data_IF_926355112010
#
_entry.id   IF_926355112010
#
_cell.length_a   1.000
_cell.length_b   1.000
_cell.length_c   1.000
_cell.angle_alpha   90.00
_cell.angle_beta   90.00
_cell.angle_gamma   90.00
#
_symmetry.space_group_name_H-M   'P 1'
#
loop_
_entity.id
_entity.type
_entity.pdbx_description
1 polymer ?
#
# COMPACT_ATOMS: atom_id res chain seq x y z
N UNK A 1 58.14 15.97 62.94
CA UNK A 1 57.40 16.36 62.52
C UNK A 1 57.20 16.02 61.13
N UNK A 2 58.08 15.08 60.38
CA UNK A 2 56.70 14.74 59.26
C UNK A 2 55.75 14.11 59.28
N UNK A 3 55.75 12.77 60.19
CA UNK A 3 54.81 12.01 60.47
C UNK A 3 53.26 12.51 60.51
N UNK A 4 53.00 14.15 61.44
CA UNK A 4 51.74 14.22 61.19
C UNK A 4 51.52 15.01 59.63
N UNK A 5 52.35 15.43 58.99
CA UNK A 5 52.47 15.99 57.78
C UNK A 5 51.91 15.13 56.79
N UNK A 6 52.24 13.38 56.48
CA UNK A 6 51.55 13.09 56.31
C UNK A 6 50.59 11.81 56.05
N UNK A 7 49.91 12.11 57.43
CA UNK A 7 48.94 11.58 57.98
C UNK A 7 47.97 12.56 57.89
N UNK A 8 48.06 14.03 57.95
CA UNK A 8 46.92 15.07 57.22
C UNK A 8 46.75 15.23 55.77
N UNK A 9 47.81 14.75 54.98
CA UNK A 9 47.85 14.89 53.39
C UNK A 9 46.57 13.21 53.05
N UNK A 10 47.31 11.87 53.87
CA UNK A 10 46.58 11.49 53.71
C UNK A 10 44.48 10.84 53.70
N UNK A 11 44.39 11.82 55.13
CA UNK A 11 43.39 12.56 55.47
C UNK A 11 42.50 12.96 54.14
N UNK A 12 43.28 13.93 54.17
CA UNK A 12 42.38 14.72 52.76
C UNK A 12 42.61 14.29 51.50
N UNK A 13 43.30 13.44 50.91
CA UNK A 13 43.01 12.41 49.95
C UNK A 13 41.81 11.48 50.15
N UNK A 14 41.79 11.37 51.03
CA UNK A 14 40.60 10.04 51.53
C UNK A 14 39.24 10.68 51.43
N UNK A 15 38.96 11.90 51.44
CA UNK A 15 38.10 12.40 51.78
C UNK A 15 37.48 12.99 49.93
N UNK A 16 38.48 13.73 49.85
CA UNK A 16 38.49 13.84 48.22
C UNK A 16 38.14 12.80 47.12
N UNK A 17 39.01 11.42 47.50
CA UNK A 17 38.00 10.39 46.71
C UNK A 17 36.92 10.33 47.20
N UNK A 18 36.38 9.89 48.30
CA UNK A 18 35.08 9.95 48.50
C UNK A 18 33.88 10.81 48.18
N UNK A 19 34.59 11.97 48.12
CA UNK A 19 33.75 13.05 47.27
C UNK A 19 33.72 13.02 45.72
N UNK A 20 34.27 12.84 45.23
CA UNK A 20 34.40 12.20 43.43
C UNK A 20 34.08 10.93 43.73
N UNK A 21 33.71 10.43 44.25
CA UNK A 21 32.85 8.76 44.54
C UNK A 21 31.16 9.18 44.14
N UNK A 22 30.99 9.92 45.30
CA UNK A 22 29.82 10.50 45.16
C UNK A 22 29.39 11.15 43.89
N UNK A 23 29.88 12.06 43.26
CA UNK A 23 29.83 13.08 41.88
C UNK A 23 29.76 11.73 41.00
N UNK A 24 30.88 10.96 41.05
CA UNK A 24 30.95 9.95 39.72
C UNK A 24 29.35 9.29 40.22
N UNK A 25 28.53 8.74 41.07
CA UNK A 25 27.82 7.58 41.16
C UNK A 25 26.30 9.18 40.57
N UNK A 26 26.51 10.39 40.99
CA UNK A 26 25.33 11.13 41.05
C UNK A 26 25.08 10.90 39.37
N UNK A 27 26.35 11.51 38.58
CA UNK A 27 26.42 11.37 37.14
C UNK A 27 25.96 10.37 36.25
N UNK A 28 26.55 8.81 36.61
CA UNK A 28 25.81 7.92 36.46
C UNK A 28 24.29 7.36 36.40
N UNK A 29 23.77 7.70 37.39
CA UNK A 29 22.36 7.89 37.86
C UNK A 29 21.49 9.54 36.56
N UNK A 30 21.94 10.29 36.67
CA UNK A 30 21.96 10.76 35.49
C UNK A 30 21.92 10.97 33.72
N UNK A 31 23.34 10.15 33.94
CA UNK A 31 23.25 9.32 32.29
C UNK A 31 22.63 8.17 32.16
N UNK A 32 22.25 7.17 33.14
CA UNK A 32 21.34 6.48 32.97
C UNK A 32 19.89 6.90 32.24
N UNK A 33 19.52 8.00 33.62
CA UNK A 33 17.59 8.59 33.21
C UNK A 33 17.82 9.40 32.10
N UNK A 34 18.88 9.92 31.31
CA UNK A 34 18.83 10.73 30.19
C UNK A 34 19.04 9.84 28.96
N UNK A 35 19.29 8.06 28.56
CA UNK A 35 19.35 7.54 28.19
C UNK A 35 17.99 6.75 27.71
N UNK A 36 17.17 6.71 29.13
CA UNK A 36 16.14 6.26 29.11
C UNK A 36 15.33 7.14 28.57
N UNK A 37 15.05 8.77 28.98
CA UNK A 37 14.22 9.46 28.37
C UNK A 37 14.56 9.43 26.82
N UNK A 38 15.62 9.31 26.83
CA UNK A 38 15.96 9.46 25.08
C UNK A 38 15.30 8.09 24.37
N UNK A 39 15.31 7.42 24.87
CA UNK A 39 14.62 5.72 24.50
C UNK A 39 13.34 5.83 24.30
N UNK A 40 13.13 6.54 25.22
CA UNK A 40 11.04 6.65 25.26
C UNK A 40 10.78 8.13 24.32
N UNK A 41 11.69 8.91 23.90
CA UNK A 41 11.09 9.52 23.07
C UNK A 41 11.32 9.24 21.64
N UNK A 42 12.57 8.80 21.04
CA UNK A 42 13.36 7.68 20.23
C UNK A 42 11.49 6.85 19.55
N UNK A 43 11.36 6.00 20.73
CA UNK A 43 10.24 4.51 20.58
C UNK A 43 8.97 5.70 20.02
N UNK A 44 8.48 6.79 21.06
CA UNK A 44 7.44 7.41 20.85
C UNK A 44 7.20 8.04 19.71
N UNK A 45 8.20 8.35 18.87
CA UNK A 45 8.63 9.12 17.26
C UNK A 45 8.20 7.58 16.19
N UNK A 46 9.08 6.68 16.48
CA UNK A 46 9.06 5.28 15.43
C UNK A 46 7.35 5.10 15.38
N UNK A 47 6.87 4.66 16.27
CA UNK A 47 5.49 4.78 16.56
C UNK A 47 4.30 5.79 15.85
N UNK A 48 4.52 6.65 16.02
CA UNK A 48 4.43 7.89 15.22
C UNK A 48 4.21 8.08 13.78
N UNK A 49 5.33 7.72 13.89
CA UNK A 49 6.12 7.81 12.41
C UNK A 49 5.50 6.43 11.41
N UNK A 50 5.51 5.42 12.29
CA UNK A 50 4.50 4.07 11.37
C UNK A 50 3.25 4.47 11.20
N UNK A 51 2.29 5.17 12.42
CA UNK A 51 0.89 5.42 12.13
C UNK A 51 0.27 6.39 11.21
N UNK A 52 1.55 7.10 10.68
CA UNK A 52 1.36 8.45 9.88
C UNK A 52 1.65 7.63 8.32
N UNK A 53 2.25 6.69 8.33
CA UNK A 53 2.86 6.14 7.32
C UNK A 53 1.72 4.79 6.79
N UNK A 54 0.93 4.36 7.88
CA UNK A 54 -0.66 3.79 7.26
C UNK A 54 -1.81 4.61 6.98
N UNK A 55 -1.75 5.59 7.71
CA UNK A 55 -2.94 7.01 7.81
C UNK A 55 -2.64 7.41 6.22
N UNK A 56 -1.45 7.50 5.73
CA UNK A 56 -1.12 7.89 4.40
C UNK A 56 -1.52 7.06 3.31
N UNK A 57 -0.85 5.97 3.37
CA UNK A 57 -1.22 4.85 2.42
C UNK A 57 -3.19 4.79 2.51
N UNK A 58 -3.77 4.41 3.34
CA UNK A 58 -5.06 4.35 3.72
C UNK A 58 -5.63 5.94 2.59
N UNK A 59 -5.33 6.78 3.02
CA UNK A 59 -6.03 8.07 2.69
C UNK A 59 -5.56 8.28 1.14
N UNK A 60 -4.60 7.69 0.73
CA UNK A 60 -4.34 7.40 -1.22
C UNK A 60 -5.07 6.26 -1.20
N UNK A 61 -5.17 5.40 -0.79
CA UNK A 61 -6.10 4.32 -1.43
C UNK A 61 -7.59 4.79 -1.48
N UNK A 62 -8.15 5.30 -0.75
CA UNK A 62 -9.62 6.07 -0.52
C UNK A 62 -9.11 7.22 -1.27
N UNK A 63 -8.57 7.98 -2.01
CA UNK A 63 -8.37 8.74 -2.96
C UNK A 63 -8.74 8.55 -4.20
N UNK A 64 -8.12 7.10 -4.41
CA UNK A 64 -7.68 6.89 -5.76
C UNK A 64 -8.97 5.79 -6.16
N UNK A 65 -9.66 5.28 -4.79
CA UNK A 65 -11.14 4.83 -5.14
C UNK A 65 -11.96 5.60 -5.52
N UNK A 66 -12.19 6.76 -4.67
CA UNK A 66 -12.68 7.62 -4.95
C UNK A 66 -12.95 8.30 -6.52
N UNK A 67 -11.45 8.58 -7.34
CA UNK A 67 -11.31 9.31 -8.29
C UNK A 67 -11.80 7.73 -9.43
N UNK A 68 -11.48 6.43 -9.43
CA UNK A 68 -11.95 5.27 -10.20
C UNK A 68 -13.46 5.66 -10.15
N UNK A 69 -14.18 5.13 -8.59
CA UNK A 69 -15.96 5.53 -9.11
C UNK A 69 -16.29 6.73 -9.50
N UNK A 70 -15.55 7.87 -9.35
CA UNK A 70 -16.37 8.75 -10.30
C UNK A 70 -15.74 8.97 -11.90
N UNK A 71 -15.05 8.39 -12.38
CA UNK A 71 -14.80 7.83 -13.76
C UNK A 71 -15.35 6.70 -14.18
N UNK A 72 -16.02 5.60 -12.94
CA UNK A 72 -16.66 4.75 -13.76
C UNK A 72 -18.19 5.42 -14.13
N UNK A 73 -18.52 6.05 -12.67
CA UNK A 73 -19.89 7.36 -13.04
C UNK A 73 -19.98 8.12 -14.08
N UNK A 74 -18.97 8.87 -13.99
CA UNK A 74 -19.19 10.29 -15.51
C UNK A 74 -19.30 9.11 -16.63
N UNK A 75 -18.57 8.08 -16.88
CA UNK A 75 -18.54 7.13 -18.24
C UNK A 75 -20.04 6.24 -18.49
N UNK A 76 -20.57 6.17 -17.22
CA UNK A 76 -21.45 5.26 -17.00
C UNK A 76 -23.14 6.64 -17.79
N UNK A 77 -22.59 7.62 -16.94
CA UNK A 77 -23.57 8.81 -17.31
C UNK A 77 -23.59 8.96 -19.18
N UNK A 78 -22.29 9.26 -19.38
CA UNK A 78 -21.44 9.32 -20.84
C UNK A 78 -22.34 8.57 -21.85
N UNK A 79 -22.49 6.91 -21.21
CA UNK A 79 -22.85 5.79 -22.28
C UNK A 79 -24.67 6.22 -22.27
N UNK A 80 -25.28 6.42 -21.00
CA UNK A 80 -26.97 6.51 -20.90
C UNK A 80 -27.49 7.80 -21.58
N UNK A 81 -26.34 9.07 -22.04
CA UNK A 81 -26.94 10.23 -22.47
C UNK A 81 -26.71 9.45 -24.24
N UNK A 82 -25.54 8.53 -24.53
CA UNK A 82 -25.52 7.95 -25.59
C UNK A 82 -26.52 7.16 -26.44
N UNK A 83 -27.33 6.47 -25.22
CA UNK A 83 -27.90 5.33 -25.70
C UNK A 83 -29.14 5.51 -26.03
N UNK A 84 -30.20 5.03 -27.45
CA UNK A 84 -30.89 6.36 -27.50
C UNK A 84 -32.01 5.14 -26.91
N UNK A 85 -32.79 6.16 -25.98
CA UNK A 85 -33.91 5.16 -25.26
C UNK A 85 -35.05 5.41 -26.63
N UNK A 86 -35.31 4.21 -27.53
CA UNK A 86 -36.34 4.03 -28.37
C UNK A 86 -36.49 2.46 -28.22
N UNK A 87 -37.68 2.06 -27.62
CA UNK A 87 -37.61 0.83 -27.65
C UNK A 87 -38.54 0.58 -28.90
N UNK A 88 -37.89 1.00 -30.02
CA UNK A 88 -38.67 0.05 -31.36
C UNK A 88 -37.84 -0.61 -32.17
N UNK A 89 -37.91 -2.13 -32.28
CA UNK A 89 -37.14 -2.93 -33.25
C UNK A 89 -36.36 -1.88 -34.14
N UNK A 90 -34.62 -2.34 -33.69
CA UNK A 90 -33.24 -2.20 -34.58
C UNK A 90 -33.50 -3.16 -35.06
N UNK A 91 -33.49 -3.63 -36.24
CA UNK A 91 -33.02 -4.61 -37.40
C UNK A 91 -31.35 -5.12 -36.63
N UNK A 92 -30.73 -5.86 -35.86
CA UNK A 92 -30.34 -6.45 -35.19
C UNK A 92 -29.00 -6.72 -36.51
N UNK A 93 -29.55 -6.62 -37.99
CA UNK A 93 -28.29 -7.16 -38.68
C UNK A 93 -27.47 -5.93 -39.21
N UNK A 94 -27.96 -4.32 -39.33
CA UNK A 94 -27.59 -3.66 -40.08
C UNK A 94 -26.58 -2.80 -39.13
N UNK A 95 -26.91 -2.73 -37.52
CA UNK A 95 -26.24 -1.48 -36.14
C UNK A 95 -25.45 -2.44 -35.57
N UNK A 96 -25.04 -3.58 -35.61
CA UNK A 96 -24.33 -4.01 -34.81
C UNK A 96 -22.63 -4.21 -35.09
N UNK A 97 -21.87 -3.23 -34.66
CA UNK A 97 -21.61 -3.28 -33.19
C UNK A 97 -20.33 -2.89 -32.73
N UNK A 98 -20.28 -1.76 -32.65
CA UNK A 98 -18.80 -0.64 -32.81
C UNK A 98 -18.34 -0.35 -30.89
N UNK A 99 -18.47 -1.46 -30.20
CA UNK A 99 -17.82 -1.07 -29.10
C UNK A 99 -16.67 -0.33 -29.00
N UNK A 100 -16.57 0.69 -29.29
CA UNK A 100 -14.83 1.58 -29.66
C UNK A 100 -14.16 1.75 -28.10
N UNK A 101 -13.12 0.72 -27.86
CA UNK A 101 -12.37 0.75 -26.95
C UNK A 101 -11.57 1.64 -27.29
N UNK A 102 -11.57 3.24 -26.83
CA UNK A 102 -9.99 4.27 -26.57
C UNK A 102 -9.18 3.99 -25.63
N UNK A 103 -8.28 3.32 -25.72
CA UNK A 103 -6.81 3.50 -24.62
C UNK A 103 -6.09 4.42 -24.99
N UNK A 104 -5.74 5.23 -24.22
CA UNK A 104 -5.28 6.45 -24.26
C UNK A 104 -5.00 7.33 -25.43
N UNK A 105 -6.43 8.21 -25.71
CA UNK A 105 -6.89 8.39 -26.86
C UNK A 105 -6.86 8.01 -28.28
N UNK A 106 -6.53 6.79 -28.38
CA UNK A 106 -6.46 6.36 -30.21
C UNK A 106 -7.54 4.90 -29.99
N UNK A 107 -8.29 5.08 -30.93
CA UNK A 107 -9.73 4.08 -31.25
C UNK A 107 -8.48 2.47 -31.93
N UNK A 108 -8.60 1.67 -31.28
CA UNK A 108 -8.32 0.10 -31.61
C UNK A 108 -9.36 -0.36 -31.97
N UNK A 109 -9.36 -0.82 -33.68
CA UNK A 109 -10.36 -1.23 -34.23
C UNK A 109 -10.20 -3.28 -33.99
N UNK A 110 -10.65 -3.85 -34.04
CA UNK A 110 -9.85 -4.96 -33.51
C UNK A 110 -11.06 -6.08 -34.07
N UNK A 111 -12.07 -5.92 -34.66
CA UNK A 111 -12.77 -6.85 -35.33
C UNK A 111 -13.79 -6.01 -35.92
N UNK A 112 -13.31 -6.18 -37.61
CA UNK A 112 -13.95 -6.09 -38.92
C UNK A 112 -14.48 -6.93 -39.89
N UNK A 113 -13.27 -7.33 -39.80
CA UNK A 113 -13.04 -8.15 -41.09
C UNK A 113 -12.56 -10.08 -41.58
N UNK A 114 -12.00 -10.65 -40.17
CA UNK A 114 -11.34 -11.75 -40.24
C UNK A 114 -11.19 -12.50 -39.22
N UNK A 115 -13.06 -12.94 -38.42
CA UNK A 115 -12.98 -13.85 -37.83
C UNK A 115 -13.94 -14.56 -38.86
N UNK A 116 -13.38 -15.61 -39.85
CA UNK A 116 -14.48 -16.59 -40.07
C UNK A 116 -15.35 -17.10 -39.26
N UNK A 117 -16.48 -17.30 -39.40
CA UNK A 117 -17.44 -18.04 -38.34
C UNK A 117 -17.34 -19.46 -38.02
N UNK A 118 -16.09 -20.37 -39.14
CA UNK A 118 -15.55 -21.31 -38.75
C UNK A 118 -14.55 -21.50 -37.93
N UNK A 119 -13.83 -20.44 -37.75
CA UNK A 119 -12.60 -20.12 -36.92
C UNK A 119 -13.25 -20.06 -35.28
N UNK A 120 -14.59 -19.56 -35.37
CA UNK A 120 -15.35 -19.24 -34.06
C UNK A 120 -15.72 -20.69 -33.88
N UNK A 121 -16.19 -21.36 -34.54
CA UNK A 121 -16.74 -22.88 -34.18
C UNK A 121 -15.80 -23.62 -33.84
N UNK A 122 -14.52 -23.50 -34.97
CA UNK A 122 -14.06 -24.85 -34.31
C UNK A 122 -13.26 -24.77 -32.85
N UNK A 123 -13.00 -22.94 -32.17
CA UNK A 123 -12.92 -22.54 -31.51
C UNK A 123 -14.07 -23.16 -29.75
N UNK A 124 -14.94 -23.27 -30.32
CA UNK A 124 -16.41 -23.57 -29.58
C UNK A 124 -16.16 -25.00 -29.44
N UNK A 125 -15.52 -25.87 -30.54
CA UNK A 125 -15.63 -27.17 -30.92
C UNK A 125 -14.64 -28.17 -29.97
N UNK A 126 -13.30 -27.29 -30.00
CA UNK A 126 -12.41 -27.82 -29.48
C UNK A 126 -12.14 -27.74 -27.67
N UNK A 127 -13.22 -26.36 -27.83
CA UNK A 127 -13.35 -26.23 -26.38
C UNK A 127 -14.35 -27.18 -25.61
N UNK A 128 -15.77 -27.84 -26.30
CA UNK A 128 -16.79 -28.74 -25.97
C UNK A 128 -15.79 -29.94 -26.35
N UNK A 129 -15.15 -30.22 -26.53
CA UNK A 129 -13.91 -31.64 -27.05
C UNK A 129 -13.49 -31.81 -25.77
N UNK A 130 -12.71 -30.84 -25.41
CA UNK A 130 -12.04 -30.58 -24.11
C UNK A 130 -12.83 -31.27 -22.72
N UNK A 131 -13.85 -30.11 -22.58
CA UNK A 131 -14.57 -30.64 -21.52
C UNK A 131 -15.09 -32.06 -21.58
N UNK A 132 -15.86 -32.21 -22.81
CA UNK A 132 -16.48 -33.23 -22.76
C UNK A 132 -15.55 -34.49 -21.90
N UNK A 133 -14.18 -34.38 -22.20
CA UNK A 133 -13.41 -35.08 -21.88
C UNK A 133 -12.96 -35.37 -20.55
N UNK A 134 -13.07 -34.33 -20.06
CA UNK A 134 -12.77 -33.99 -18.53
C UNK A 134 -13.95 -34.42 -17.50
N UNK A 135 -15.31 -34.76 -18.32
CA UNK A 135 -16.63 -35.47 -17.31
C UNK A 135 -16.25 -37.02 -17.58
N UNK A 136 -16.02 -37.61 -16.38
CA UNK A 136 -16.36 -38.97 -16.37
C UNK A 136 -17.68 -39.68 -17.40
N UNK A 137 -17.25 -40.27 -18.59
CA UNK A 137 -18.71 -41.24 -19.07
C UNK A 137 -19.33 -42.04 -17.66
N UNK A 138 -20.51 -41.26 -17.50
CA UNK A 138 -21.37 -41.85 -16.93
C UNK A 138 -22.06 -43.30 -17.25
N UNK A 139 -22.08 -44.79 -17.01
CA UNK A 139 -22.61 -46.00 -17.53
C UNK A 139 -24.56 -45.75 -17.82
#
# INVERSE_FOLDING_TARGET
MEFLCTSGITRLNDRACQDAAVLRLGFLKLDARAREDTRKIDLGVKEKAARLKHLATDRAQSDLKRVADQHWSDRALEVSLFLPSNERSFSLKDKMGFITLKKNGKALDLFADEVTTDRMQAIQEAYWTMASALLPSSP
#
